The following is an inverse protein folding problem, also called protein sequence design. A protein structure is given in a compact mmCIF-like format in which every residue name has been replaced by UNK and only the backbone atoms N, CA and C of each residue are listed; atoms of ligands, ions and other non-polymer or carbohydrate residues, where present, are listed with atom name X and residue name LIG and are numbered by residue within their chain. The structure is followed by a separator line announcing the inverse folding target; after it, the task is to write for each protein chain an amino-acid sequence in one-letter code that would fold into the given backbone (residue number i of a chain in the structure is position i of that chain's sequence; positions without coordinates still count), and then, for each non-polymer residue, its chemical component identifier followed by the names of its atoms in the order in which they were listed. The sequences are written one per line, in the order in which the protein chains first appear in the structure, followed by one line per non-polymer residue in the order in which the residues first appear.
data_IF_703837820458
#
_entry.id   IF_703837820458
#
_cell.length_a   1.000
_cell.length_b   1.000
_cell.length_c   1.000
_cell.angle_alpha   90.00
_cell.angle_beta   90.00
_cell.angle_gamma   90.00
#
_symmetry.space_group_name_H-M   'P 1'
#
loop_
_entity.id
_entity.type
_entity.pdbx_description
1 polymer ?
#
# COMPACT_ATOMS: atom_id res chain seq x y z
N UNK A 1 -28.79 0.48 -4.51
CA UNK A 1 -27.66 -0.24 -4.15
C UNK A 1 -27.84 -1.22 -3.08
N UNK A 2 -27.78 -2.37 -2.95
CA UNK A 2 -27.38 -3.25 -2.06
C UNK A 2 -26.52 -3.29 -0.90
N UNK A 3 -25.83 -2.91 0.27
CA UNK A 3 -24.99 -2.78 0.84
C UNK A 3 -24.05 -3.61 0.69
N UNK A 4 -24.01 -5.68 0.50
CA UNK A 4 -23.60 -6.07 0.40
C UNK A 4 -22.56 -6.04 -0.97
N UNK A 5 -23.20 -5.51 -1.63
CA UNK A 5 -22.60 -5.13 -3.53
C UNK A 5 -21.56 -4.18 -3.28
N UNK A 6 -21.85 -3.40 -2.48
CA UNK A 6 -20.96 -2.26 -2.17
C UNK A 6 -19.70 -2.96 -1.76
N UNK A 7 -19.93 -3.21 -0.50
CA UNK A 7 -18.87 -4.45 0.36
C UNK A 7 -18.07 -5.31 -1.00
N UNK A 8 -18.46 -6.03 -1.50
CA UNK A 8 -17.89 -7.13 -2.24
C UNK A 8 -17.57 -6.11 -3.38
N UNK A 9 -17.51 -5.13 -4.03
CA UNK A 9 -16.89 -4.14 -5.09
C UNK A 9 -15.77 -3.26 -4.50
N UNK A 10 -15.96 -2.83 -3.30
CA UNK A 10 -15.05 -2.28 -2.96
C UNK A 10 -13.93 -3.13 -1.93
N UNK A 11 -14.02 -4.22 -1.70
CA UNK A 11 -12.87 -5.29 -1.61
C UNK A 11 -12.57 -5.82 -2.33
N UNK A 12 -12.62 -5.66 -3.79
CA UNK A 12 -12.25 -6.52 -5.30
C UNK A 12 -11.50 -5.28 -5.69
N UNK A 13 -12.17 -3.83 -5.59
CA UNK A 13 -11.49 -2.73 -6.11
C UNK A 13 -9.98 -2.07 -4.94
N UNK A 14 -10.24 -3.06 -3.69
CA UNK A 14 -9.15 -2.52 -3.28
C UNK A 14 -7.31 -3.91 -3.52
N UNK A 15 -8.29 -5.48 -3.64
CA UNK A 15 -7.08 -5.91 -3.97
C UNK A 15 -6.77 -5.90 -5.60
N UNK A 16 -7.26 -5.49 -6.13
CA UNK A 16 -6.77 -5.11 -7.27
C UNK A 16 -5.96 -3.99 -7.70
N UNK A 17 -6.27 -2.59 -7.18
CA UNK A 17 -5.12 -1.47 -6.93
C UNK A 17 -4.28 -2.04 -5.87
N UNK A 18 -3.86 -2.71 -5.00
CA UNK A 18 -2.97 -3.10 -4.38
C UNK A 18 -2.01 -4.42 -5.34
N UNK A 19 -2.70 -5.51 -5.65
CA UNK A 19 -2.38 -6.33 -7.18
C UNK A 19 -1.12 -5.06 -8.48
N UNK A 20 -2.01 -4.01 -8.78
CA UNK A 20 -1.16 -2.97 -9.76
C UNK A 20 -0.27 -2.07 -9.19
N UNK A 21 0.09 -2.16 -7.42
CA UNK A 21 0.94 -1.32 -7.15
C UNK A 21 0.48 -0.07 -7.25
N UNK A 22 -0.86 -0.04 -7.55
CA UNK A 22 -1.49 2.04 -7.86
C UNK A 22 -1.83 2.29 -6.10
N UNK A 23 -0.96 2.82 -5.37
CA UNK A 23 -1.15 2.81 -3.91
C UNK A 23 -1.93 4.10 -4.06
N UNK A 24 -2.23 5.41 -4.96
CA UNK A 24 -3.00 6.47 -4.91
C UNK A 24 -4.29 6.09 -5.25
N UNK A 25 -5.07 5.09 -5.78
CA UNK A 25 -6.08 4.11 -5.77
C UNK A 25 -6.68 3.50 -4.53
N UNK A 26 -5.46 2.41 -4.13
CA UNK A 26 -5.97 2.34 -3.26
C UNK A 26 -6.20 2.75 -1.83
N UNK A 27 -5.14 4.10 -1.55
CA UNK A 27 -5.95 5.49 -0.91
C UNK A 27 -7.33 5.60 -1.15
N UNK A 28 -8.33 5.52 -2.33
CA UNK A 28 -8.96 6.22 -2.75
C UNK A 28 -10.47 5.23 -2.34
N UNK A 29 -9.72 4.35 -2.53
CA UNK A 29 -10.85 2.79 -2.10
C UNK A 29 -10.64 3.34 -0.30
N UNK A 30 -9.52 3.14 -0.05
CA UNK A 30 -9.84 2.86 1.92
C UNK A 30 -10.70 3.94 2.17
N UNK A 31 -10.57 5.26 1.35
CA UNK A 31 -11.49 6.48 1.86
C UNK A 31 -12.69 6.10 1.72
N UNK A 32 -13.39 5.53 0.57
CA UNK A 32 -14.52 5.16 0.62
C UNK A 32 -15.19 4.08 1.40
N UNK A 33 -14.07 3.21 1.78
CA UNK A 33 -14.41 2.08 2.58
C UNK A 33 -14.95 2.71 4.21
N UNK A 34 -13.63 3.35 4.79
CA UNK A 34 -13.97 4.48 5.62
C UNK A 34 -15.46 5.18 6.09
N UNK A 35 -16.27 5.67 4.62
CA UNK A 35 -17.05 6.27 4.60
C UNK A 35 -18.21 5.31 4.85
N UNK A 36 -18.39 4.31 4.24
CA UNK A 36 -19.64 3.12 4.21
C UNK A 36 -19.35 2.21 5.18
N UNK A 37 -18.27 2.25 6.00
CA UNK A 37 -18.10 1.88 7.67
C UNK A 37 -19.20 2.92 8.31
N UNK A 38 -18.64 4.33 8.37
CA UNK A 38 -19.01 4.82 9.09
C UNK A 38 -20.90 5.14 8.70
N UNK A 39 -21.07 5.32 7.46
CA UNK A 39 -22.41 4.95 7.15
C UNK A 39 -23.15 3.93 7.69
N UNK A 40 -22.99 2.64 8.16
CA UNK A 40 -23.11 1.50 8.43
C UNK A 40 -23.36 1.54 10.01
N UNK A 41 -22.70 2.48 10.75
CA UNK A 41 -21.76 2.47 12.13
C UNK A 41 -23.96 2.82 12.91
N UNK A 42 -23.77 2.23 13.67
CA UNK A 42 -24.83 1.82 14.54
C UNK A 42 -26.42 1.15 14.21
N UNK A 43 -26.35 0.68 12.49
CA UNK A 43 -27.40 0.56 12.44
C UNK A 43 -27.52 -1.38 12.36
N UNK A 44 -28.56 -1.96 12.46
CA UNK A 44 -28.40 -3.36 12.95
C UNK A 44 -28.05 -3.97 11.16
N UNK A 45 -27.25 -4.87 11.22
CA UNK A 45 -26.81 -5.24 10.37
C UNK A 45 -26.87 -6.69 10.44
N UNK A 46 -27.02 -7.33 8.75
CA UNK A 46 -28.19 -8.50 8.46
C UNK A 46 -26.77 -9.22 9.24
N UNK A 47 -26.91 -10.94 8.74
CA UNK A 47 -25.76 -11.87 8.88
C UNK A 47 -25.34 -12.11 7.60
N UNK A 48 -25.69 -11.30 6.57
CA UNK A 48 -25.09 -10.96 5.44
C UNK A 48 -24.07 -10.32 4.60
N UNK A 49 -24.29 -8.97 5.46
CA UNK A 49 -23.61 -8.10 5.82
C UNK A 49 -22.63 -7.90 6.52
N UNK A 50 -22.51 -8.93 7.92
CA UNK A 50 -21.41 -9.10 8.63
C UNK A 50 -20.54 -10.09 7.52
N UNK A 51 -20.60 -10.96 7.08
CA UNK A 51 -20.00 -11.94 6.56
C UNK A 51 -19.27 -10.92 5.57
N UNK A 52 -19.61 -10.18 4.78
CA UNK A 52 -19.24 -9.26 3.91
C UNK A 52 -18.37 -8.43 4.27
N UNK A 53 -18.61 -7.76 5.68
CA UNK A 53 -17.72 -6.95 6.34
C UNK A 53 -16.42 -7.80 7.04
N UNK A 54 -16.85 -8.91 7.35
CA UNK A 54 -15.15 -10.18 7.76
C UNK A 54 -14.51 -10.39 6.47
N UNK A 55 -15.07 -10.37 5.43
CA UNK A 55 -14.10 -10.81 4.26
C UNK A 55 -13.50 -9.33 3.85
N UNK A 56 -13.89 -8.28 3.48
CA UNK A 56 -13.40 -7.08 3.51
C UNK A 56 -12.31 -6.55 4.30
N UNK A 57 -12.63 -6.77 5.90
CA UNK A 57 -11.54 -6.73 6.80
C UNK A 57 -10.08 -7.34 6.73
N UNK A 58 -10.45 -9.12 6.07
CA UNK A 58 -9.53 -9.92 5.82
C UNK A 58 -8.40 -9.41 4.54
N UNK A 59 -9.34 -8.99 3.24
CA UNK A 59 -8.67 -8.92 2.33
C UNK A 59 -7.52 -7.59 2.50
N UNK A 60 -8.20 -6.62 3.53
CA UNK A 60 -8.03 -5.28 4.12
C UNK A 60 -6.30 -4.94 4.86
N UNK A 61 -6.44 -6.27 5.78
CA UNK A 61 -5.31 -6.65 6.40
C UNK A 61 -4.18 -7.34 5.36
N UNK A 62 -4.67 -8.27 4.71
CA UNK A 62 -3.74 -8.61 3.59
C UNK A 62 -2.82 -7.79 2.74
N UNK A 63 -4.16 -6.83 2.25
CA UNK A 63 -3.64 -5.54 1.39
C UNK A 63 -2.52 -4.36 2.21
N UNK A 64 -2.80 -4.53 3.64
CA UNK A 64 -1.60 -3.47 4.80
C UNK A 64 -0.31 -4.37 4.54
N UNK A 65 -0.43 -5.82 4.75
CA UNK A 65 0.91 -6.47 4.88
C UNK A 65 1.41 -6.59 3.60
N UNK A 66 0.86 -6.49 2.61
CA UNK A 66 1.48 -6.28 1.03
C UNK A 66 2.19 -4.88 0.73
N UNK A 67 1.20 -3.90 0.94
CA UNK A 67 2.14 -1.94 1.31
C UNK A 67 3.16 -1.64 2.07
N UNK A 68 2.98 -2.68 3.28
CA UNK A 68 4.47 -2.56 4.31
C UNK A 68 5.73 -3.22 3.67
N UNK A 69 5.55 -4.78 2.90
CA UNK A 69 6.39 -5.25 2.39
C UNK A 69 7.19 -4.77 1.25
N UNK A 70 6.16 -3.73 0.27
CA UNK A 70 6.75 -3.49 -0.78
C UNK A 70 7.27 -1.73 -0.05
N UNK A 71 7.14 -1.30 1.07
CA UNK A 71 7.49 -0.21 1.56
C UNK A 71 9.36 -0.95 2.22
N UNK A 72 9.23 -1.89 2.33
CA UNK A 72 10.59 -2.10 3.13
C UNK A 72 11.74 -2.44 2.02
N UNK A 73 10.88 -3.01 0.94
CA UNK A 73 11.79 -3.21 -0.25
C UNK A 73 12.13 -2.23 -0.34
N UNK A 74 11.07 -1.09 -1.16
CA UNK A 74 11.94 0.40 -1.56
C UNK A 74 13.11 1.30 -0.48
N UNK A 75 12.87 1.37 0.57
CA UNK A 75 13.83 1.45 1.56
C UNK A 75 15.38 0.81 1.14
N UNK A 76 14.86 -0.75 1.11
CA UNK A 76 16.43 -1.09 1.69
C UNK A 76 16.97 -0.69 -0.05
N UNK A 77 16.67 -0.80 -1.40
CA UNK A 77 16.95 -0.19 -2.60
C UNK A 77 16.81 1.69 -2.40
N UNK A 78 16.58 2.33 -1.66
CA UNK A 78 17.38 3.82 -1.57
C UNK A 78 18.38 3.54 -0.82
N UNK A 79 18.66 3.01 0.45
CA UNK A 79 19.72 2.54 0.64
C UNK A 79 20.71 1.75 0.34
N UNK A 80 20.78 1.42 -0.58
CA UNK A 80 21.57 0.70 -1.63
C UNK A 80 21.96 1.62 -2.73
N UNK A 81 21.22 2.09 -2.83
CA UNK A 81 21.61 3.61 -4.27
C UNK A 81 22.38 4.28 -3.62
N UNK A 82 21.99 5.20 -1.93
CA UNK A 82 22.70 5.61 -1.47
C UNK A 82 24.13 5.86 -1.33
N UNK A 83 24.68 4.25 -0.62
CA UNK A 83 25.83 3.79 -0.43
C UNK A 83 26.61 3.58 -1.63
N UNK A 84 26.09 3.26 -2.81
CA UNK A 84 26.55 3.34 -4.03
C UNK A 84 26.96 4.45 -4.78
N UNK A 85 26.35 5.98 -4.70
CA UNK A 85 26.57 6.88 -4.71
C UNK A 85 27.61 7.53 -4.27
N UNK A 86 27.38 7.14 -2.77
CA UNK A 86 28.70 7.55 -1.76
C UNK A 86 30.50 6.34 -2.33
N UNK A 87 30.14 5.76 -2.36
CA UNK A 87 31.34 4.96 -2.47
C UNK A 87 31.37 5.55 -4.29
N UNK A 88 30.98 5.70 -5.39
CA UNK A 88 30.92 6.12 -6.44
C UNK A 88 31.67 7.63 -6.32
N UNK A 89 31.15 8.27 -5.53
CA UNK A 89 31.40 9.58 -5.47
C UNK A 89 33.02 9.47 -4.58
N UNK A 90 33.72 8.82 -3.87
CA UNK A 90 34.95 8.44 -2.98
C UNK A 90 35.95 7.88 -3.77
N UNK A 91 35.64 7.45 -5.30
CA UNK A 91 36.46 6.79 -5.90
C UNK A 91 36.97 8.34 -6.61
N UNK A 92 36.20 8.84 -7.14
CA UNK A 92 35.77 10.25 -7.99
C UNK A 92 36.91 11.32 -7.05
N UNK A 93 36.86 11.52 -5.84
CA UNK A 93 37.58 12.37 -5.24
C UNK A 93 39.05 11.37 -5.18
N UNK A 94 39.10 10.75 -4.88
CA UNK A 94 40.60 10.00 -5.12
C UNK A 94 41.27 10.12 -6.31
N UNK A 95 40.85 9.67 -7.51
CA UNK A 95 41.11 9.99 -8.97
C UNK A 95 41.56 11.45 -8.91
N UNK A 96 40.73 12.65 -8.58
CA UNK A 96 41.16 13.90 -8.37
C UNK A 96 42.35 14.28 -8.21
N UNK A 97 42.51 13.90 -6.51
CA UNK A 97 43.53 13.86 -5.63
C UNK A 97 45.04 13.40 -6.35
N UNK A 98 45.34 11.89 -6.94
CA UNK A 98 46.20 11.38 -7.62
C UNK A 98 46.51 12.10 -9.34
N UNK A 99 45.63 12.71 -9.90
CA UNK A 99 46.03 14.05 -11.43
C UNK A 99 46.75 15.48 -10.59
N UNK A 100 46.86 15.87 -9.50
CA UNK A 100 47.65 16.68 -8.83
C UNK A 100 49.04 15.97 -8.50
N UNK A 101 50.10 15.42 -9.36
CA UNK A 101 51.05 15.57 -8.84
C UNK A 101 52.47 15.39 -9.95
#
# INVERSE_FOLDING_TARGET
MDDVQVIHFLTRALEVSASESNWANVLKVDQQIASLLSALAGKPLSNTQREALRTLKQVHQEVNEHCRRQSEILEREMMLRRRNQEGALAYAVFMNDEDIG
#
